data_IF_753353167336
#
_entry.id   IF_753353167336
#
_cell.length_a   1.000
_cell.length_b   1.000
_cell.length_c   1.000
_cell.angle_alpha   90.00
_cell.angle_beta   90.00
_cell.angle_gamma   90.00
#
_symmetry.space_group_name_H-M   'P 1'
#
loop_
_entity.id
_entity.type
_entity.pdbx_description
1 polymer ?
#
# COMPACT_ATOMS: atom_id res chain seq x y z
N UNK A 1 -18.39 9.42 -4.34
CA UNK A 1 -19.30 8.67 -3.39
C UNK A 1 -17.99 8.74 -2.36
N UNK A 2 -19.06 8.69 -1.34
CA UNK A 2 -17.97 8.40 0.10
C UNK A 2 -17.29 7.54 0.24
N UNK A 3 -16.13 7.07 0.64
CA UNK A 3 -16.03 5.61 0.88
C UNK A 3 -16.62 4.70 1.60
N UNK A 4 -16.99 3.90 1.02
CA UNK A 4 -17.83 2.43 2.03
C UNK A 4 -16.91 1.95 3.25
N UNK A 5 -15.74 1.71 2.97
CA UNK A 5 -14.97 0.93 3.41
C UNK A 5 -13.53 1.93 4.04
N UNK A 6 -13.45 2.36 5.68
CA UNK A 6 -12.30 2.56 6.43
C UNK A 6 -12.04 2.01 7.61
N UNK A 7 -10.52 1.70 7.53
CA UNK A 7 -9.87 1.16 9.30
C UNK A 7 -9.02 2.41 9.65
N UNK A 8 -9.24 2.22 10.95
CA UNK A 8 -8.32 3.48 11.47
C UNK A 8 -7.02 2.29 12.56
N UNK A 9 -6.19 2.80 12.97
CA UNK A 9 -4.88 2.87 13.98
C UNK A 9 -4.62 3.78 15.11
N UNK A 10 -4.39 3.93 16.14
CA UNK A 10 -4.29 4.82 16.81
C UNK A 10 -2.71 4.31 17.70
N UNK A 11 -1.51 4.76 18.09
CA UNK A 11 -0.35 4.59 18.84
C UNK A 11 -0.97 5.20 20.52
N UNK A 12 -1.29 4.53 21.60
CA UNK A 12 -1.96 5.08 22.91
C UNK A 12 -0.58 6.17 23.29
N UNK A 13 0.86 5.68 22.75
CA UNK A 13 2.28 6.36 23.95
C UNK A 13 2.37 7.60 23.54
N UNK A 14 1.39 8.33 22.54
CA UNK A 14 2.52 9.49 21.82
C UNK A 14 0.74 10.09 21.74
N UNK A 15 0.36 10.59 23.40
CA UNK A 15 -1.10 11.47 23.71
C UNK A 15 -0.67 12.87 23.36
N UNK A 16 -1.01 13.72 22.84
CA UNK A 16 -1.18 15.52 23.58
C UNK A 16 -2.14 15.66 23.75
N UNK A 17 -1.52 17.05 24.95
CA UNK A 17 -2.35 17.61 25.22
C UNK A 17 -2.96 18.39 24.40
N UNK A 18 -4.72 18.66 24.35
CA UNK A 18 -5.39 19.70 23.94
C UNK A 18 -4.81 21.29 24.12
N UNK A 19 -5.10 21.75 22.75
CA UNK A 19 -3.94 22.98 22.57
C UNK A 19 -2.60 23.44 22.89
N UNK A 20 -2.58 22.56 22.51
CA UNK A 20 -0.81 22.18 22.90
C UNK A 20 -0.35 22.92 21.28
N UNK A 21 0.91 23.32 21.10
CA UNK A 21 1.78 23.47 19.70
C UNK A 21 1.63 21.99 18.71
N UNK A 22 1.83 21.31 19.23
CA UNK A 22 1.44 19.69 18.49
C UNK A 22 -0.08 19.60 17.76
N UNK A 23 -0.58 19.59 19.12
CA UNK A 23 -2.24 19.86 18.53
C UNK A 23 -2.69 20.53 17.69
N UNK A 24 -1.85 21.68 17.60
CA UNK A 24 -2.18 22.98 16.26
C UNK A 24 -1.63 22.63 15.20
N UNK A 25 -0.45 22.02 15.03
CA UNK A 25 0.32 21.74 14.06
C UNK A 25 -0.12 20.49 13.28
N UNK A 26 -0.45 19.52 14.09
CA UNK A 26 -1.58 18.36 13.30
C UNK A 26 -2.81 18.80 13.29
N UNK A 27 -3.20 20.29 13.80
CA UNK A 27 -4.66 20.52 12.71
C UNK A 27 -4.18 21.20 11.49
N UNK A 28 -3.66 21.82 11.45
CA UNK A 28 -2.62 22.77 10.00
C UNK A 28 -2.36 21.58 9.20
N UNK A 29 -1.51 20.85 9.52
CA UNK A 29 -1.12 19.29 8.67
C UNK A 29 -2.35 19.16 8.15
N UNK A 30 -3.46 18.36 8.82
CA UNK A 30 -5.01 17.66 8.84
C UNK A 30 -5.47 18.97 7.43
N UNK A 31 -5.61 20.08 7.74
CA UNK A 31 -6.21 20.85 6.87
C UNK A 31 -5.53 20.97 5.76
N UNK A 32 -3.87 21.12 5.73
CA UNK A 32 -3.14 21.12 4.03
C UNK A 32 -3.54 19.88 3.32
N UNK A 33 -3.66 18.78 4.09
CA UNK A 33 -3.98 17.72 3.10
C UNK A 33 -5.13 17.54 2.57
N UNK A 34 -6.10 18.12 3.29
CA UNK A 34 -7.55 18.33 2.61
C UNK A 34 -7.57 18.47 0.88
N UNK A 35 -6.80 19.28 0.46
CA UNK A 35 -6.92 19.62 -1.21
C UNK A 35 -6.04 19.42 -1.81
N UNK A 36 -5.09 18.05 -1.41
CA UNK A 36 -3.93 17.70 -1.48
C UNK A 36 -4.21 16.16 -2.84
N UNK A 37 -3.38 15.90 -3.37
CA UNK A 37 -3.32 14.74 -4.16
C UNK A 37 -2.22 14.04 -4.08
N UNK A 38 -1.80 12.98 -3.23
CA UNK A 38 -0.63 12.41 -3.18
C UNK A 38 0.40 13.19 -2.75
N UNK A 39 0.90 13.21 -1.22
CA UNK A 39 1.45 14.09 -0.84
C UNK A 39 2.25 14.16 0.49
N UNK A 40 3.34 14.08 0.99
CA UNK A 40 4.14 13.79 2.22
C UNK A 40 3.91 15.62 2.76
N UNK A 41 3.92 15.19 4.21
CA UNK A 41 3.77 16.92 4.92
C UNK A 41 4.37 16.87 6.28
N UNK A 42 5.25 17.94 6.42
CA UNK A 42 6.02 18.11 7.03
C UNK A 42 5.33 19.53 7.97
N UNK A 43 5.36 19.58 9.40
CA UNK A 43 5.26 20.94 10.07
C UNK A 43 6.28 21.77 10.13
N UNK A 44 6.26 23.32 9.98
CA UNK A 44 7.25 24.06 9.84
C UNK A 44 8.82 23.74 11.05
N UNK A 45 8.66 22.83 12.29
CA UNK A 45 10.09 22.67 13.20
C UNK A 45 10.08 21.12 12.36
N UNK A 46 9.27 20.28 11.60
CA UNK A 46 9.70 19.02 11.30
C UNK A 46 9.77 18.03 11.96
N UNK A 47 8.66 18.27 12.90
CA UNK A 47 8.50 17.18 13.91
C UNK A 47 7.12 16.33 13.55
N UNK A 48 6.30 16.95 13.20
CA UNK A 48 5.30 15.99 12.31
C UNK A 48 5.24 15.81 11.25
N UNK A 49 4.78 14.57 10.96
CA UNK A 49 4.63 14.03 9.40
C UNK A 49 3.29 13.66 8.98
N UNK A 50 3.22 13.77 7.72
CA UNK A 50 1.65 13.90 7.19
C UNK A 50 1.85 12.84 6.05
N UNK A 51 1.46 11.53 6.23
CA UNK A 51 1.12 10.95 4.32
C UNK A 51 -0.27 10.92 4.08
N UNK A 52 -0.69 11.30 2.68
CA UNK A 52 -1.74 11.29 1.87
C UNK A 52 -1.12 10.84 0.89
N UNK A 53 -1.89 8.98 0.68
CA UNK A 53 -1.67 8.57 -0.15
C UNK A 53 -2.35 7.89 -1.23
N UNK A 54 -3.11 8.20 -2.59
CA UNK A 54 -4.40 7.28 -3.26
C UNK A 54 -3.72 6.16 -3.94
N UNK A 55 -4.63 5.03 -4.23
CA UNK A 55 -4.31 3.43 -4.91
C UNK A 55 -4.23 4.43 -5.86
N UNK A 56 -2.93 3.69 -6.67
CA UNK A 56 -2.34 4.39 -7.88
C UNK A 56 -2.98 4.22 -9.47
N UNK A 57 -4.28 4.10 -9.16
CA UNK A 57 -5.35 3.56 -10.28
C UNK A 57 -6.42 4.79 -10.26
N UNK A 58 -6.73 5.48 -9.21
CA UNK A 58 -7.35 7.00 -9.09
C UNK A 58 -7.09 8.41 -9.70
N UNK A 59 -8.39 8.89 -10.50
CA UNK A 59 -8.45 10.01 -10.62
C UNK A 59 -7.53 11.14 -9.47
N UNK A 60 -7.31 12.65 -9.84
CA UNK A 60 -6.89 13.09 -8.95
C UNK A 60 -7.77 13.90 -8.26
N UNK A 61 -9.45 13.95 -8.66
CA UNK A 61 -10.71 14.15 -8.10
C UNK A 61 -10.83 13.39 -6.80
N UNK A 62 -11.20 11.83 -7.31
CA UNK A 62 -11.26 10.64 -6.27
C UNK A 62 -10.44 10.72 -5.22
N UNK A 63 -9.15 10.61 -5.49
CA UNK A 63 -7.98 10.70 -5.04
C UNK A 63 -7.84 11.91 -3.84
N UNK A 64 -8.16 13.42 -4.08
CA UNK A 64 -8.38 14.37 -3.18
C UNK A 64 -9.58 14.21 -2.31
N UNK A 65 -10.43 13.76 -2.81
CA UNK A 65 -11.43 13.65 -1.96
C UNK A 65 -11.35 12.55 -0.99
N UNK A 66 -10.64 11.19 -1.20
CA UNK A 66 -10.24 10.31 -0.53
C UNK A 66 -9.30 11.23 0.25
N UNK A 67 -8.53 11.73 0.21
CA UNK A 67 -7.14 12.25 1.36
C UNK A 67 -7.98 13.05 2.06
N UNK A 68 -9.18 14.38 1.80
CA UNK A 68 -9.88 14.94 2.22
C UNK A 68 -10.47 14.24 3.32
N UNK A 69 -11.59 13.30 3.35
CA UNK A 69 -12.30 12.90 3.88
C UNK A 69 -11.40 11.58 5.00
N UNK A 70 -10.36 11.33 4.74
CA UNK A 70 -9.24 10.70 5.44
C UNK A 70 -8.54 11.49 6.75
N UNK A 71 -8.38 13.14 6.17
CA UNK A 71 -7.72 14.02 7.12
C UNK A 71 -8.32 14.17 8.18
N UNK A 72 -10.00 14.29 7.48
CA UNK A 72 -11.51 14.78 8.41
C UNK A 72 -11.01 13.63 9.64
N UNK A 73 -11.30 12.80 9.19
CA UNK A 73 -11.65 11.38 9.61
C UNK A 73 -10.65 10.38 10.87
N UNK A 74 -9.54 11.17 10.60
CA UNK A 74 -7.96 10.91 11.40
C UNK A 74 -8.46 11.92 12.84
N UNK A 75 -8.29 13.30 12.37
CA UNK A 75 -9.21 13.83 13.39
C UNK A 75 -9.86 13.14 14.64
N UNK A 76 -11.34 13.10 13.94
CA UNK A 76 -12.54 12.66 14.52
C UNK A 76 -12.14 11.27 15.60
N UNK A 77 -11.45 10.24 14.70
CA UNK A 77 -11.11 9.22 15.54
C UNK A 77 -10.04 8.89 16.21
N UNK A 78 -9.07 9.88 16.39
CA UNK A 78 -7.72 10.11 17.19
C UNK A 78 -7.71 11.66 16.77
N UNK A 79 -8.34 12.33 18.14
CA UNK A 79 -8.67 13.39 18.56
C UNK A 79 -6.98 13.97 19.35
N UNK A 80 -6.41 13.16 19.94
CA UNK A 80 -5.38 13.28 21.24
C UNK A 80 -3.97 12.53 21.07
N UNK A 81 -3.67 12.41 19.69
CA UNK A 81 -2.69 11.53 19.37
C UNK A 81 -1.54 11.78 18.16
N UNK A 82 -0.60 11.54 18.22
CA UNK A 82 0.28 12.24 16.79
C UNK A 82 0.94 11.04 15.90
N UNK A 83 -0.10 10.16 16.57
CA UNK A 83 0.48 8.46 15.78
C UNK A 83 -1.03 7.87 15.20
N UNK A 84 -1.10 8.21 14.19
CA UNK A 84 -2.31 7.56 13.62
C UNK A 84 -2.74 6.96 12.04
N UNK A 85 -3.15 6.32 11.45
CA UNK A 85 -3.10 5.83 10.58
C UNK A 85 -4.57 5.34 9.84
N UNK A 86 -5.18 5.75 9.00
CA UNK A 86 -5.89 5.51 8.15
C UNK A 86 -6.17 4.85 6.50
N UNK A 87 -6.79 3.32 6.42
CA UNK A 87 -7.07 3.37 5.53
C UNK A 87 -8.31 3.11 4.65
N UNK A 88 -8.88 3.78 3.81
CA UNK A 88 -9.73 3.63 2.73
C UNK A 88 -9.94 2.36 1.60
N UNK A 89 -10.36 2.16 0.53
CA UNK A 89 -10.61 1.58 -0.70
C UNK A 89 -9.71 2.29 -1.82
N UNK A 90 -9.68 3.43 -1.74
CA UNK A 90 -9.24 4.19 -2.32
C UNK A 90 -7.93 5.24 -1.40
N UNK A 91 -7.64 5.48 -0.62
CA UNK A 91 -6.38 5.86 -0.04
C UNK A 91 -5.99 5.59 1.16
N UNK A 92 -4.72 5.80 1.31
CA UNK A 92 -4.45 5.63 3.02
C UNK A 92 -3.71 6.81 3.48
N UNK A 93 -3.77 7.36 4.63
CA UNK A 93 -3.43 8.68 5.41
C UNK A 93 -2.79 7.95 6.20
N UNK A 94 -1.99 8.90 6.97
CA UNK A 94 -1.15 9.05 8.07
C UNK A 94 -0.95 10.17 8.78
N UNK A 95 -0.44 10.05 10.21
CA UNK A 95 0.33 11.70 10.81
C UNK A 95 0.93 10.70 11.67
N UNK A 96 1.90 11.37 12.06
CA UNK A 96 3.40 10.84 13.06
C UNK A 96 3.68 12.05 13.46
N UNK A 97 4.00 12.01 15.12
CA UNK A 97 4.76 12.96 15.63
C UNK A 97 6.44 12.67 15.49
N UNK A 98 6.99 12.20 14.67
CA UNK A 98 7.95 11.96 14.08
C UNK A 98 8.38 12.03 12.46
N UNK A 99 9.34 12.27 11.70
CA UNK A 99 9.73 12.58 10.10
C UNK A 99 9.37 11.35 9.43
N UNK A 100 8.29 10.25 9.83
CA UNK A 100 7.95 9.00 8.93
C UNK A 100 6.87 8.44 9.75
N UNK A 101 6.18 7.30 9.09
CA UNK A 101 4.81 6.52 9.72
C UNK A 101 5.69 5.21 10.14
N UNK A 102 6.89 5.40 9.95
CA UNK A 102 7.64 4.19 10.79
C UNK A 102 7.55 3.48 11.83
N UNK A 103 7.35 4.75 12.73
CA UNK A 103 6.92 3.81 14.47
C UNK A 103 5.72 3.05 14.90
N UNK A 104 4.88 3.58 13.82
CA UNK A 104 3.52 2.93 13.89
C UNK A 104 3.52 1.37 13.38
N UNK A 105 3.71 1.37 12.13
CA UNK A 105 3.95 0.01 11.72
C UNK A 105 2.88 -1.08 12.14
N UNK A 106 1.84 -0.93 11.67
CA UNK A 106 0.37 -1.27 12.15
C UNK A 106 0.35 -2.45 11.40
N UNK A 107 -1.05 -3.64 11.93
CA UNK A 107 -0.90 -4.82 11.32
C UNK A 107 -2.80 -5.16 11.34
N UNK A 108 -3.50 -4.88 10.59
CA UNK A 108 -4.98 -5.32 10.62
C UNK A 108 -4.75 -5.77 9.49
N UNK A 109 -5.70 -7.50 9.66
CA UNK A 109 -6.57 -8.42 8.65
C UNK A 109 -8.02 -8.50 8.57
N UNK A 110 -8.48 -8.30 7.42
CA UNK A 110 -9.62 -8.49 6.95
C UNK A 110 -9.97 -9.50 5.86
N UNK A 111 -10.92 -10.38 6.36
CA UNK A 111 -11.37 -11.40 6.20
C UNK A 111 -12.86 -11.85 5.55
N UNK A 112 -12.95 -12.56 4.25
CA UNK A 112 -13.99 -12.80 3.85
C UNK A 112 -14.52 -14.30 3.78
N UNK A 113 -15.56 -14.62 4.61
CA UNK A 113 -15.73 -15.81 4.79
C UNK A 113 -16.41 -16.40 3.45
N UNK A 114 -16.05 -17.58 3.47
CA UNK A 114 -16.67 -18.81 2.52
C UNK A 114 -15.24 -19.59 2.03
N UNK A 115 -15.44 -21.04 1.32
CA UNK A 115 -15.01 -21.87 0.81
C UNK A 115 -14.52 -21.73 -0.81
N UNK A 116 -12.96 -21.54 -1.49
CA UNK A 116 -12.54 -21.75 -2.60
C UNK A 116 -11.40 -22.51 -2.51
N UNK A 117 -11.26 -23.36 -3.33
CA UNK A 117 -10.05 -24.46 -3.64
C UNK A 117 -9.66 -25.01 -2.85
N UNK A 118 -9.07 -26.05 -2.75
CA UNK A 118 -7.91 -26.77 -1.66
C UNK A 118 -7.09 -25.76 -1.14
N UNK A 119 -7.13 -25.34 0.19
CA UNK A 119 -6.50 -24.40 0.81
C UNK A 119 -5.02 -24.43 0.26
N UNK A 120 -4.03 -25.34 -0.05
CA UNK A 120 -2.63 -25.31 -0.60
C UNK A 120 -2.90 -25.12 -2.24
N UNK A 121 -3.91 -25.24 -2.48
CA UNK A 121 -3.93 -24.70 -4.13
C UNK A 121 -3.87 -22.78 -4.37
N UNK A 122 -5.12 -22.71 -2.99
CA UNK A 122 -5.34 -21.36 -3.16
C UNK A 122 -3.34 -20.82 -2.54
N UNK A 123 -3.23 -21.29 -1.80
CA UNK A 123 -2.28 -20.80 -0.80
C UNK A 123 -0.85 -20.73 -1.63
N UNK A 124 -0.97 -21.49 -2.49
CA UNK A 124 0.40 -21.51 -4.15
C UNK A 124 0.00 -20.14 -4.96
N UNK A 125 -1.13 -19.78 -5.43
CA UNK A 125 -1.68 -19.21 -6.11
C UNK A 125 -1.57 -17.40 -5.70
N UNK A 126 -2.23 -17.39 -4.11
CA UNK A 126 -1.97 -16.21 -3.59
C UNK A 126 -0.48 -15.80 -3.53
N UNK A 127 0.42 -16.57 -3.03
CA UNK A 127 1.85 -16.64 -3.03
C UNK A 127 2.67 -16.07 -4.60
N UNK A 128 2.20 -16.37 -5.53
CA UNK A 128 1.96 -16.34 -7.08
C UNK A 128 2.13 -15.04 -7.52
N UNK A 129 0.33 -15.05 -7.38
CA UNK A 129 -0.48 -13.76 -7.13
C UNK A 129 0.55 -12.40 -6.93
N UNK A 130 0.89 -12.36 -5.41
CA UNK A 130 1.62 -11.36 -4.62
C UNK A 130 2.85 -10.82 -5.33
N UNK A 131 3.48 -12.59 -5.92
CA UNK A 131 5.34 -12.25 -6.83
C UNK A 131 4.74 -11.69 -8.24
N UNK A 132 3.49 -11.62 -8.76
CA UNK A 132 3.43 -10.90 -9.85
C UNK A 132 3.31 -9.45 -9.64
N UNK A 133 2.48 -8.89 -9.09
CA UNK A 133 2.34 -7.64 -8.67
C UNK A 133 3.54 -6.95 -8.04
N UNK A 134 4.47 -7.39 -7.13
CA UNK A 134 5.70 -7.23 -6.61
C UNK A 134 6.92 -7.10 -8.04
N UNK A 135 6.84 -8.05 -8.65
CA UNK A 135 7.29 -7.95 -9.55
C UNK A 135 7.36 -6.57 -10.69
N UNK A 136 5.98 -6.36 -11.01
CA UNK A 136 5.24 -5.26 -11.93
C UNK A 136 6.13 -4.10 -10.93
N UNK A 137 6.02 -3.53 -9.99
CA UNK A 137 5.93 -2.89 -8.71
C UNK A 137 7.43 -2.16 -8.80
N UNK A 138 8.49 -3.47 -8.88
CA UNK A 138 9.94 -3.66 -8.78
C UNK A 138 10.42 -3.01 -10.55
N UNK A 139 9.57 -3.39 -11.27
CA UNK A 139 9.80 -3.39 -13.08
C UNK A 139 9.09 -1.87 -13.51
N UNK A 140 8.11 -1.51 -12.68
CA UNK A 140 7.82 -0.35 -13.56
C UNK A 140 7.68 0.91 -12.39
N UNK A 141 8.79 2.19 -12.33
CA UNK A 141 8.69 2.82 -11.42
C UNK A 141 7.41 3.83 -11.53
N UNK A 142 7.05 3.93 -12.73
CA UNK A 142 6.10 4.74 -13.01
C UNK A 142 4.76 4.32 -12.43
N UNK A 143 4.43 2.92 -11.69
CA UNK A 143 3.47 2.14 -10.86
C UNK A 143 3.24 2.83 -9.48
N UNK A 144 4.14 3.82 -8.98
CA UNK A 144 4.60 4.74 -7.55
C UNK A 144 4.23 3.71 -6.79
N UNK A 145 5.04 2.54 -6.89
CA UNK A 145 4.92 1.25 -5.62
C UNK A 145 3.41 0.93 -5.78
N UNK A 146 2.66 1.24 -6.58
CA UNK A 146 0.84 0.37 -6.79
C UNK A 146 1.33 -0.44 -7.73
N UNK A 147 0.62 -1.96 -7.75
CA UNK A 147 0.10 -2.71 -9.30
C UNK A 147 -0.96 -3.51 -8.57
N UNK A 148 -1.60 -4.13 -9.90
CA UNK A 148 -2.82 -5.39 -9.56
C UNK A 148 -2.28 -6.71 -10.47
N UNK A 149 -3.22 -7.46 -10.29
CA UNK A 149 -3.21 -8.96 -11.83
C UNK A 149 -3.89 -9.94 -11.26
N UNK A 150 -4.07 -10.41 -12.23
CA UNK A 150 -5.28 -11.45 -12.30
C UNK A 150 -4.84 -13.12 -12.10
N UNK A 151 -4.50 -13.84 -11.90
CA UNK A 151 -4.51 -15.39 -11.97
C UNK A 151 -5.14 -16.19 -11.99
N UNK A 152 -5.65 -17.07 -13.07
CA UNK A 152 -6.09 -18.23 -13.28
C UNK A 152 -5.68 -19.34 -11.94
N UNK A 153 -6.47 -19.42 -11.17
CA UNK A 153 -6.57 -20.47 -10.41
C UNK A 153 -6.90 -21.67 -10.80
N UNK A 154 -8.02 -22.19 -10.94
CA UNK A 154 -8.47 -22.92 -12.09
C UNK A 154 -9.29 -22.88 -13.14
N UNK A 155 -9.79 -23.54 -13.73
CA UNK A 155 -10.88 -23.45 -15.25
C UNK A 155 -11.82 -22.39 -14.88
N UNK A 156 -12.82 -22.34 -13.42
CA UNK A 156 -13.53 -21.62 -12.85
C UNK A 156 -13.07 -20.53 -12.08
N UNK A 157 -12.30 -20.14 -11.45
CA UNK A 157 -11.63 -19.71 -10.29
C UNK A 157 -10.75 -18.74 -10.83
N UNK A 158 -11.10 -17.56 -10.57
CA UNK A 158 -9.15 -16.30 -11.26
C UNK A 158 -9.24 -15.72 -9.83
N UNK A 159 -8.25 -15.48 -9.49
CA UNK A 159 -7.80 -14.46 -8.13
C UNK A 159 -7.45 -13.71 -8.95
N UNK A 160 -7.94 -12.10 -8.07
CA UNK A 160 -7.81 -10.53 -8.40
C UNK A 160 -7.01 -10.00 -7.30
N UNK A 161 -5.93 -9.38 -7.53
CA UNK A 161 -5.17 -8.91 -6.34
C UNK A 161 -4.37 -7.46 -6.76
N UNK A 162 -4.59 -6.62 -5.77
CA UNK A 162 -3.92 -5.35 -5.90
C UNK A 162 -2.93 -5.40 -4.55
N UNK A 163 -1.77 -4.50 -4.96
CA UNK A 163 -1.03 -4.21 -3.37
C UNK A 163 -0.30 -3.03 -4.01
N UNK A 164 -0.34 -2.38 -3.01
CA UNK A 164 0.99 -0.90 -2.65
C UNK A 164 1.80 -0.75 -1.82
N UNK A 165 2.83 0.03 -2.26
CA UNK A 165 3.58 0.07 -1.23
C UNK A 165 3.48 1.62 -0.95
N UNK A 166 3.30 1.82 0.77
CA UNK A 166 3.70 3.21 0.99
C UNK A 166 4.94 4.16 0.60
N UNK A 167 4.41 5.64 -0.16
CA UNK A 167 5.84 6.40 -0.65
C UNK A 167 6.78 6.58 0.15
N UNK A 168 6.19 6.56 1.84
CA UNK A 168 7.55 7.14 2.61
C UNK A 168 8.28 5.69 3.08
N UNK A 169 8.33 4.74 2.88
CA UNK A 169 9.74 3.51 2.90
C UNK A 169 9.92 3.01 1.24
N UNK A 170 11.62 2.45 2.32
CA UNK A 170 12.45 2.23 1.05
C UNK A 170 11.84 1.26 0.27
N UNK A 171 12.21 0.78 -0.64
CA UNK A 171 12.16 -0.90 -1.32
C UNK A 171 11.67 -2.13 -0.80
N UNK A 172 13.39 -1.86 0.03
CA UNK A 172 13.75 -2.82 1.05
C UNK A 172 12.55 -3.10 1.78
N UNK A 173 11.92 -2.16 2.96
CA UNK A 173 11.28 -2.30 3.34
C UNK A 173 9.47 -2.65 3.04
N UNK A 174 9.17 -1.91 1.93
CA UNK A 174 8.18 -2.69 1.15
C UNK A 174 8.29 -3.97 0.59
N UNK A 175 9.36 -4.57 -0.02
CA UNK A 175 9.88 -5.63 0.11
C UNK A 175 9.68 -6.91 1.66
N UNK A 176 10.05 -6.35 2.39
CA UNK A 176 9.74 -6.94 3.55
C UNK A 176 8.07 -7.35 3.83
N UNK A 177 7.65 -6.23 4.03
CA UNK A 177 6.11 -6.11 4.09
C UNK A 177 5.07 -6.76 3.12
N UNK A 178 5.69 -7.13 1.79
CA UNK A 178 5.14 -8.15 0.87
C UNK A 178 5.84 -9.79 1.55
N UNK A 179 6.36 -10.00 1.72
CA UNK A 179 7.26 -11.02 2.78
C UNK A 179 6.12 -11.97 3.81
N UNK A 180 6.07 -10.52 4.54
CA UNK A 180 4.87 -10.64 5.46
C UNK A 180 3.52 -10.51 5.04
N UNK A 181 2.88 -10.20 4.16
CA UNK A 181 1.63 -10.56 3.34
C UNK A 181 1.49 -11.94 3.09
N UNK A 182 2.92 -12.56 2.56
CA UNK A 182 2.65 -13.87 1.84
C UNK A 182 2.65 -14.83 3.27
N UNK A 183 3.08 -14.41 4.41
CA UNK A 183 3.38 -14.90 5.52
C UNK A 183 1.41 -15.49 5.98
N UNK A 184 0.56 -14.45 5.70
CA UNK A 184 -0.84 -14.65 6.05
C UNK A 184 -1.33 -16.01 5.41
N UNK A 185 -0.87 -16.30 4.51
CA UNK A 185 -1.91 -17.35 3.15
C UNK A 185 -1.16 -18.52 3.99
N UNK A 186 -0.59 -18.97 4.63
CA UNK A 186 0.48 -20.20 5.40
C UNK A 186 -0.99 -20.98 6.40
N UNK A 187 -0.75 -21.89 6.93
CA UNK A 187 -1.95 -22.66 7.22
C UNK A 187 -1.81 -21.82 8.99
N UNK A 188 -3.13 -22.03 9.56
CA UNK A 188 -3.48 -21.16 10.49
C UNK A 188 -3.59 -19.93 10.55
N UNK A 189 -3.19 -19.66 8.97
CA UNK A 189 -2.89 -17.84 9.55
C UNK A 189 -4.63 -17.11 8.99
N UNK A 190 -4.43 -15.82 9.58
CA UNK A 190 -5.83 -15.07 9.05
C UNK A 190 -6.44 -15.33 7.95
N UNK A 191 -5.54 -14.64 6.55
CA UNK A 191 -6.02 -14.94 5.25
C UNK A 191 -6.04 -16.51 4.82
N UNK A 192 -5.98 -17.39 5.29
CA UNK A 192 -5.56 -18.88 5.18
C UNK A 192 -7.03 -19.49 4.51
N UNK A 193 -7.48 -19.88 3.30
CA UNK A 193 -8.50 -20.56 2.95
C UNK A 193 -9.80 -19.94 2.80
N UNK A 194 -9.36 -18.06 2.78
CA UNK A 194 -10.56 -17.50 2.80
C UNK A 194 -10.95 -16.89 1.17
N UNK A 195 -12.36 -16.95 0.69
CA UNK A 195 -12.50 -15.92 -0.52
C UNK A 195 -12.07 -14.42 -0.48
N UNK A 196 -11.60 -14.55 0.42
CA UNK A 196 -11.06 -12.57 0.00
C UNK A 196 -10.03 -12.65 1.52
N UNK A 197 -8.94 -11.46 1.30
CA UNK A 197 -8.72 -11.01 2.61
C UNK A 197 -7.64 -9.52 1.95
N UNK A 198 -7.80 -8.52 2.89
CA UNK A 198 -7.38 -7.67 2.99
C UNK A 198 -6.46 -7.33 4.38
N UNK A 199 -4.99 -7.04 3.76
CA UNK A 199 -4.00 -7.16 4.71
C UNK A 199 -3.58 -5.38 4.58
N UNK A 200 -3.35 -5.02 5.96
CA UNK A 200 -3.31 -3.50 5.96
C UNK A 200 -1.45 -3.42 7.03
N UNK A 201 -0.66 -3.21 6.45
CA UNK A 201 0.74 -2.87 7.31
C UNK A 201 0.72 -1.40 7.01
N UNK A 202 1.69 -0.76 8.12
CA UNK A 202 1.75 0.76 8.00
C UNK A 202 2.73 1.00 6.45
N UNK A 203 3.53 -0.26 5.99
CA UNK A 203 4.26 0.32 4.96
C UNK A 203 3.34 -0.07 3.46
N UNK A 204 2.61 -1.00 4.16
CA UNK A 204 2.08 -1.47 2.50
C UNK A 204 0.83 -2.16 2.38
N UNK A 205 0.13 -2.19 1.67
CA UNK A 205 -1.44 -2.86 2.00
C UNK A 205 -1.41 -4.10 0.45
N UNK A 206 -2.35 -5.41 0.55
CA UNK A 206 -2.55 -6.59 0.05
C UNK A 206 -4.02 -6.15 -0.05
N UNK A 207 -4.74 -7.01 -1.23
CA UNK A 207 -6.48 -7.00 -1.19
C UNK A 207 -6.24 -8.13 -2.23
N UNK A 208 -7.12 -9.28 -2.44
CA UNK A 208 -7.47 -10.24 -3.24
C UNK A 208 -9.25 -10.74 -3.09
N UNK A 209 -9.07 -10.82 -4.13
CA UNK A 209 -10.73 -11.43 -4.18
C UNK A 209 -10.95 -12.28 -5.41
N UNK A 210 -11.77 -13.23 -5.26
CA UNK A 210 -12.23 -14.06 -6.83
C UNK A 210 -13.23 -13.19 -7.92
N UNK A 211 -13.62 -11.99 -7.24
CA UNK A 211 -14.65 -10.94 -8.18
C UNK A 211 -13.27 -10.03 -8.10
N UNK A 212 -13.23 -9.33 -9.72
CA UNK A 212 -12.79 -7.40 -9.85
C UNK A 212 -13.80 -6.97 -9.17
N UNK A 213 -12.86 -6.35 -8.20
CA UNK A 213 -13.09 -5.08 -7.46
C UNK A 213 -12.66 -3.81 -7.42
N UNK A 214 -11.94 -3.76 -9.07
CA UNK A 214 -11.58 -2.38 -9.70
C UNK A 214 -12.06 -1.89 -10.60
N UNK A 215 -12.74 -0.65 -10.46
CA UNK A 215 -13.71 0.20 -11.48
C UNK A 215 -13.14 0.10 -13.17
N UNK A 216 -14.08 -1.06 -13.35
CA UNK A 216 -13.90 -1.51 -15.17
C UNK A 216 -13.51 0.03 -15.72
N UNK A 217 -14.18 0.42 -15.81
CA UNK A 217 -13.72 2.08 -16.91
C UNK A 217 -12.48 2.66 -16.67
N UNK A 218 -12.04 2.76 -15.25
CA UNK A 218 -10.77 3.28 -14.59
C UNK A 218 -9.08 2.06 -15.09
N UNK A 219 -9.82 0.95 -14.40
CA UNK A 219 -8.80 0.16 -14.56
C UNK A 219 -8.99 -1.36 -14.67
N UNK A 220 -8.31 -2.28 -15.31
CA UNK A 220 -8.27 -3.32 -15.88
C UNK A 220 -6.97 -3.92 -14.88
N UNK A 221 -6.93 -5.52 -14.45
CA UNK A 221 -6.59 -6.17 -14.16
C UNK A 221 -5.45 -6.97 -14.93
N UNK A 222 -4.37 -6.97 -14.62
CA UNK A 222 -2.64 -6.86 -15.40
C UNK A 222 -2.89 -8.71 -15.71
N UNK A 223 -3.14 -9.14 -16.58
CA UNK A 223 -2.81 -10.62 -17.43
C UNK A 223 -1.24 -11.13 -17.65
N UNK A 224 -0.74 -11.36 -16.73
CA UNK A 224 0.41 -11.45 -16.61
C UNK A 224 0.86 -12.99 -17.02
N UNK A 225 1.29 -13.32 -17.89
CA UNK A 225 2.29 -14.60 -18.57
C UNK A 225 3.46 -14.40 -17.54
N UNK A 226 3.29 -16.21 -16.99
CA UNK A 226 5.44 -15.96 -16.47
C UNK A 226 6.38 -15.48 -17.53
N UNK A 227 6.01 -16.00 -18.64
CA UNK A 227 7.09 -15.95 -20.04
C UNK A 227 6.97 -14.09 -20.10
N UNK A 228 6.43 -13.61 -19.62
CA UNK A 228 6.16 -11.82 -19.84
C UNK A 228 6.94 -11.35 -18.69
N UNK A 229 6.84 -12.09 -17.36
CA UNK A 229 7.04 -11.45 -16.24
C UNK A 229 8.70 -12.17 -16.31
N UNK A 230 9.02 -13.02 -16.64
CA UNK A 230 10.38 -13.61 -17.07
C UNK A 230 11.41 -12.82 -18.26
N UNK A 231 10.84 -12.20 -19.02
CA UNK A 231 11.44 -11.35 -19.93
C UNK A 231 11.06 -9.97 -19.83
N UNK A 232 10.20 -9.33 -19.11
CA UNK A 232 10.55 -7.82 -18.38
C UNK A 232 12.14 -8.38 -17.28
N UNK A 233 11.85 -9.12 -16.32
CA UNK A 233 12.65 -9.23 -15.26
C UNK A 233 14.17 -9.60 -16.06
N UNK A 234 14.67 -10.37 -16.41
CA UNK A 234 15.85 -10.48 -17.79
C UNK A 234 15.98 -8.73 -18.40
N UNK A 235 14.81 -7.70 -18.93
CA UNK A 235 15.34 -6.87 -19.39
C UNK A 235 15.37 -5.50 -18.30
N UNK A 236 15.32 -5.59 -17.42
CA UNK A 236 15.58 -5.26 -16.37
C UNK A 236 16.89 -5.40 -15.96
N UNK A 237 17.57 -6.61 -15.61
CA UNK A 237 18.64 -6.90 -14.87
C UNK A 237 19.51 -6.09 -16.01
N UNK A 238 19.73 -6.86 -17.18
CA UNK A 238 20.55 -6.01 -18.16
C UNK A 238 20.57 -4.43 -18.13
N UNK A 239 19.81 -3.61 -17.91
CA UNK A 239 19.60 -2.58 -17.96
C UNK A 239 20.28 -2.06 -16.49
N UNK A 240 19.96 -2.35 -15.31
CA UNK A 240 20.86 -2.55 -14.05
C UNK A 240 22.74 -2.60 -14.34
N UNK A 241 23.19 -3.81 -14.89
CA UNK A 241 24.45 -3.48 -15.50
C UNK A 241 24.66 -2.95 -16.45
N UNK A 242 24.33 -2.33 -17.38
CA UNK A 242 24.79 -1.22 -18.33
C UNK A 242 24.84 0.09 -17.30
N UNK A 243 23.90 -0.06 -16.84
CA UNK A 243 24.00 1.48 -15.61
C UNK A 243 25.40 1.54 -14.83
N UNK A 244 25.77 0.17 -13.99
CA UNK A 244 26.47 0.16 -13.48
C UNK A 244 27.75 -0.14 -14.03
N UNK A 245 28.14 -0.54 -15.41
CA UNK A 245 29.58 -0.79 -16.27
C UNK A 245 29.99 1.02 -16.45
N UNK A 246 28.83 1.89 -16.63
CA UNK A 246 28.82 3.40 -17.15
C UNK A 246 29.36 3.85 -15.75
N UNK A 247 28.93 3.90 -14.86
CA UNK A 247 29.26 4.07 -13.34
C UNK A 247 30.79 4.01 -13.09
N UNK A 248 30.94 2.71 -13.34
CA UNK A 248 32.73 2.16 -12.84
C UNK A 248 33.75 3.21 -14.29
N UNK A 249 33.11 2.98 -15.57
CA UNK A 249 33.67 4.17 -16.60
C UNK A 249 33.77 5.78 -16.18
N UNK A 250 32.94 6.12 -15.53
CA UNK A 250 33.42 7.42 -14.56
C UNK A 250 33.89 7.43 -13.61
N UNK A 251 33.90 6.50 -12.81
CA UNK A 251 34.99 6.63 -11.84
C UNK A 251 36.54 6.24 -12.12
N UNK A 252 36.94 5.88 -12.69
CA UNK A 252 38.26 5.39 -13.79
C UNK A 252 38.86 6.36 -14.24
N UNK A 253 37.92 7.16 -14.06
CA UNK A 253 38.44 8.44 -15.49
C UNK A 253 39.02 10.05 -14.46
N UNK A 254 38.99 9.42 -13.24
CA UNK A 254 39.40 10.56 -12.06
C UNK A 254 40.65 10.03 -11.16
#
# INVERSE_FOLDING_TARGET
>A
MAPSFKVYYRKNTSIIEPDSLASINIDNLLRGMRSSSNAVFMDEDNHIYGLGQCRGDLDMNTCSACIGDASLNIKASCPDVSDAQIWYDECTSGIAGTCSLANLMPQIIMRHGGLPSPASSLRSGLAKLLDKIKARIATDPTLGGFANAELQLTRSNTLYGVAQCTQDFSSDVCGKCFEGTKAEFEDNKPCSGKVGCKVFYGSCDFRYAFKPFLCPYANKFEKISDKALEELTRYKAKQIDELSSRKSMMVSSF
#
